data_IF_538378612991
#
_entry.id   IF_538378612991
#
_cell.length_a   1.000
_cell.length_b   1.000
_cell.length_c   1.000
_cell.angle_alpha   90.00
_cell.angle_beta   90.00
_cell.angle_gamma   90.00
#
_symmetry.space_group_name_H-M   'P 1'
#
loop_
_entity.id
_entity.type
_entity.pdbx_description
1 polymer ?
#
# COMPACT_ATOMS: atom_id res chain seq x y z
N UNK A 1 12.67 -9.55 -10.65
CA UNK A 1 12.04 -9.38 -9.12
C UNK A 1 10.66 -9.13 -9.65
N UNK A 2 9.35 -9.54 -8.69
CA UNK A 2 7.75 -9.22 -9.06
C UNK A 2 7.61 -8.03 -8.78
N UNK A 3 6.94 -7.29 -8.75
CA UNK A 3 6.81 -5.88 -8.15
C UNK A 3 5.00 -6.08 -8.87
N UNK A 4 4.48 -6.23 -7.76
CA UNK A 4 2.79 -5.70 -8.03
C UNK A 4 2.73 -4.21 -7.52
N UNK A 5 1.38 -3.74 -8.62
CA UNK A 5 0.48 -2.52 -8.68
C UNK A 5 -0.98 -2.44 -8.25
N UNK A 6 -0.94 -1.70 -7.27
CA UNK A 6 -1.84 -1.23 -7.30
C UNK A 6 -3.19 -0.59 -8.46
N UNK A 7 -3.92 -1.75 -9.91
CA UNK A 7 -4.61 -1.00 -9.96
C UNK A 7 -6.56 -1.43 -9.93
N UNK A 8 -7.15 -0.64 -9.72
CA UNK A 8 -9.15 -1.34 -9.98
C UNK A 8 -9.31 -1.43 -11.58
N UNK A 9 -8.30 -0.76 -12.62
CA UNK A 9 -8.86 -0.75 -13.67
C UNK A 9 -7.28 -1.53 -14.60
N UNK A 10 -7.01 -2.51 -14.22
CA UNK A 10 -5.66 -2.85 -14.60
C UNK A 10 -4.98 -1.84 -15.45
N UNK A 11 -4.80 -0.81 -15.53
CA UNK A 11 -4.07 0.44 -16.17
C UNK A 11 -3.68 1.26 -15.61
N UNK A 12 -3.76 1.76 -14.62
CA UNK A 12 -3.76 2.89 -13.80
C UNK A 12 -3.36 2.52 -12.12
N UNK A 13 -2.77 3.50 -11.78
CA UNK A 13 -2.11 2.80 -10.68
C UNK A 13 -3.20 3.73 -9.38
N UNK A 14 -4.30 3.29 -8.30
CA UNK A 14 -4.72 3.93 -7.72
C UNK A 14 -4.48 4.59 -6.49
N UNK A 15 -5.00 5.47 -6.19
CA UNK A 15 -4.70 6.00 -4.88
C UNK A 15 -5.19 5.54 -4.19
N UNK A 16 -5.72 5.18 -3.54
CA UNK A 16 -6.06 4.03 -2.45
C UNK A 16 -5.78 2.71 -2.38
N UNK A 17 -4.89 1.94 -1.78
CA UNK A 17 -4.45 0.91 -2.21
C UNK A 17 -4.92 0.03 -0.63
N UNK A 18 -5.28 0.27 0.44
CA UNK A 18 -6.00 -0.14 1.44
C UNK A 18 -7.35 -0.63 1.41
N UNK A 19 -8.41 -0.35 -0.09
CA UNK A 19 -9.54 -0.94 -0.70
C UNK A 19 -9.81 -1.88 -1.94
N UNK A 20 -8.18 -1.40 -2.63
CA UNK A 20 -7.84 -2.40 -3.87
C UNK A 20 -7.87 -3.78 -3.74
N UNK A 21 -8.38 -4.54 -4.63
CA UNK A 21 -8.34 -5.73 -4.47
C UNK A 21 -7.64 -6.43 -5.79
N UNK A 22 -7.12 -6.01 -6.71
CA UNK A 22 -6.70 -5.68 -8.28
C UNK A 22 -4.88 -5.35 -8.20
N UNK A 23 -4.35 -6.18 -8.30
CA UNK A 23 -3.00 -5.99 -8.61
C UNK A 23 -2.32 -6.20 -9.97
N UNK A 24 -1.83 -5.35 -10.89
CA UNK A 24 -0.99 -5.86 -11.77
C UNK A 24 0.36 -6.76 -11.48
N UNK A 25 0.82 -7.95 -11.64
CA UNK A 25 1.98 -8.06 -11.01
C UNK A 25 2.89 -8.50 -12.58
N UNK A 26 3.70 -7.27 -12.46
CA UNK A 26 5.24 -7.24 -13.40
C UNK A 26 6.33 -7.43 -12.85
N UNK A 27 7.13 -8.53 -14.18
CA UNK A 27 8.31 -8.86 -13.49
C UNK A 27 9.29 -7.61 -14.20
N UNK A 28 10.42 -7.12 -13.76
CA UNK A 28 10.89 -6.21 -13.27
C UNK A 28 12.26 -6.63 -12.93
N UNK A 29 12.98 -6.10 -14.10
CA UNK A 29 14.34 -6.94 -13.67
C UNK A 29 15.53 -5.21 -14.37
N UNK A 30 16.63 -5.19 -13.76
CA UNK A 30 17.71 -4.09 -13.98
C UNK A 30 18.02 -3.94 -16.04
N UNK A 31 18.10 -3.08 -16.85
CA UNK A 31 18.50 -2.90 -17.82
C UNK A 31 17.14 -3.86 -19.01
N UNK A 32 15.75 -4.09 -17.82
CA UNK A 32 14.75 -4.53 -18.85
C UNK A 32 13.63 -3.51 -18.64
N UNK A 33 12.61 -3.57 -19.58
CA UNK A 33 11.21 -2.65 -19.74
C UNK A 33 10.48 -3.58 -18.46
N UNK A 34 9.94 -3.41 -17.99
CA UNK A 34 8.64 -4.06 -16.99
C UNK A 34 7.79 -4.59 -17.45
N UNK A 35 7.75 -6.17 -17.73
CA UNK A 35 6.95 -7.06 -18.26
C UNK A 35 5.52 -7.25 -17.48
N UNK A 36 4.22 -6.97 -17.87
CA UNK A 36 3.20 -7.65 -16.98
C UNK A 36 3.07 -9.09 -16.66
N UNK A 37 3.38 -9.63 -16.05
CA UNK A 37 3.45 -11.42 -15.85
C UNK A 37 2.32 -12.09 -15.39
N UNK A 38 1.17 -11.06 -14.37
CA UNK A 38 -0.03 -11.96 -13.86
C UNK A 38 -0.67 -10.50 -13.36
N UNK A 39 -2.10 -11.15 -13.30
CA UNK A 39 -2.85 -10.16 -12.63
C UNK A 39 -3.49 -10.67 -11.34
N UNK A 40 -3.63 -10.05 -10.38
CA UNK A 40 -4.22 -10.31 -8.95
C UNK A 40 -6.07 -10.04 -8.89
N UNK A 41 -6.86 -10.87 -9.15
CA UNK A 41 -8.05 -10.10 -8.55
C UNK A 41 -8.28 -10.99 -7.33
N UNK A 42 -8.65 -10.16 -6.38
CA UNK A 42 -8.57 -10.94 -4.82
C UNK A 42 -9.96 -10.28 -4.74
N UNK A 43 -11.08 -11.89 -4.26
CA UNK A 43 -12.22 -11.39 -3.42
C UNK A 43 -12.24 -10.36 -2.06
N UNK A 44 -13.38 -9.80 -1.28
CA UNK A 44 -13.15 -8.90 -0.81
C UNK A 44 -12.57 -9.34 0.77
N UNK A 45 -12.63 -10.56 0.86
CA UNK A 45 -12.17 -11.48 1.74
C UNK A 45 -10.41 -11.36 1.89
N UNK A 46 -10.37 -11.20 0.90
CA UNK A 46 -9.01 -11.61 0.52
C UNK A 46 -8.06 -10.37 0.82
N UNK A 47 -9.27 -8.72 0.71
CA UNK A 47 -8.29 -7.45 1.12
C UNK A 47 -7.37 -7.38 2.69
N UNK A 48 -6.07 -7.13 1.96
CA UNK A 48 -5.21 -6.80 3.05
C UNK A 48 -5.91 -6.05 4.54
N UNK A 49 -7.13 -5.22 4.12
CA UNK A 49 -8.19 -4.64 5.00
C UNK A 49 -8.36 -5.96 5.82
N UNK A 50 -9.31 -6.90 5.21
CA UNK A 50 -10.28 -7.95 6.01
C UNK A 50 -9.58 -9.44 6.08
N UNK A 51 -8.52 -9.78 5.28
CA UNK A 51 -7.27 -11.06 5.89
C UNK A 51 -6.87 -10.98 7.15
N UNK A 52 -7.55 -11.72 8.08
CA UNK A 52 -7.20 -11.86 9.00
C UNK A 52 -5.98 -12.84 9.58
N UNK A 53 -4.78 -12.41 8.38
CA UNK A 53 -3.40 -12.74 8.91
C UNK A 53 -3.45 -14.26 9.30
N UNK A 54 -4.19 -14.80 8.72
CA UNK A 54 -4.42 -16.95 8.29
C UNK A 54 -3.62 -17.30 7.65
N UNK A 55 -2.66 -16.85 6.59
CA UNK A 55 -2.15 -17.84 5.60
C UNK A 55 -1.26 -17.31 4.90
N UNK A 56 -0.69 -18.08 3.60
CA UNK A 56 0.14 -17.17 2.94
C UNK A 56 -0.61 -16.76 1.61
N UNK A 57 -0.46 -15.07 1.59
CA UNK A 57 -1.36 -14.11 0.83
C UNK A 57 -0.48 -14.65 -0.52
N UNK A 58 -1.57 -13.92 -1.69
CA UNK A 58 -1.13 -13.88 -3.22
C UNK A 58 0.22 -13.17 -3.29
N UNK A 59 -0.01 -11.86 -2.40
CA UNK A 59 1.05 -10.74 -2.44
C UNK A 59 2.74 -11.07 -1.24
N UNK A 60 2.89 -12.46 -0.96
CA UNK A 60 3.79 -12.94 -0.06
C UNK A 60 4.84 -13.22 -1.39
N UNK A 61 3.78 -13.61 -2.61
CA UNK A 61 4.99 -13.69 -4.06
C UNK A 61 5.66 -12.60 -4.56
N UNK A 62 5.45 -11.35 -4.14
CA UNK A 62 5.96 -10.09 -4.39
C UNK A 62 6.80 -9.21 -3.58
N UNK A 63 7.93 -8.71 -4.42
CA UNK A 63 8.76 -8.60 -3.46
C UNK A 63 8.42 -6.71 -2.99
N UNK A 64 8.18 -6.08 -3.89
CA UNK A 64 7.79 -4.75 -3.78
C UNK A 64 5.69 -5.06 -4.46
N UNK A 65 5.33 -3.40 -3.38
CA UNK A 65 4.01 -3.40 -4.00
C UNK A 65 3.94 -1.80 -3.69
N UNK A 66 3.84 -1.39 -5.48
CA UNK A 66 3.75 0.25 -5.37
C UNK A 66 1.75 0.36 -5.59
N UNK A 67 1.78 1.35 -4.83
CA UNK A 67 0.42 2.41 -4.89
C UNK A 67 0.21 3.61 -5.13
N UNK A 68 -1.26 4.51 -4.97
CA UNK A 68 -0.75 6.08 -4.86
C UNK A 68 -1.22 6.26 -4.19
N UNK A 69 -1.55 5.94 -2.66
CA UNK A 69 -1.32 5.80 -1.26
C UNK A 69 -1.70 4.69 -0.89
N UNK A 70 -1.06 4.40 0.62
CA UNK A 70 -1.36 3.12 1.13
C UNK A 70 -1.65 4.38 2.67
N UNK A 71 -2.44 3.40 3.80
CA UNK A 71 -2.47 3.87 5.05
C UNK A 71 -1.23 2.87 5.61
N UNK A 72 -0.86 3.68 6.85
CA UNK A 72 -0.21 2.89 7.98
C UNK A 72 -0.30 1.54 8.33
N UNK A 73 -1.50 0.94 8.35
CA UNK A 73 -1.21 -0.72 8.83
C UNK A 73 -1.48 -1.00 7.21
N UNK A 74 -1.73 -0.63 6.24
CA UNK A 74 -0.73 -1.53 5.27
C UNK A 74 0.27 -1.60 5.09
N UNK A 75 1.08 -0.83 5.36
CA UNK A 75 2.58 -0.33 5.02
C UNK A 75 2.88 -1.96 6.51
N UNK A 76 2.40 -1.47 7.31
CA UNK A 76 2.84 -2.68 8.33
C UNK A 76 2.64 -3.94 8.38
N UNK A 77 1.48 -3.92 7.92
CA UNK A 77 1.09 -5.94 6.77
C UNK A 77 2.37 -6.42 6.24
N UNK A 78 2.55 -5.50 5.32
CA UNK A 78 3.28 -5.92 4.24
C UNK A 78 4.61 -5.95 4.72
N UNK A 79 5.34 -5.35 5.63
CA UNK A 79 6.62 -5.00 6.54
C UNK A 79 6.80 -6.60 6.77
N UNK A 80 5.45 -7.02 7.70
CA UNK A 80 5.48 -8.08 8.70
C UNK A 80 5.72 -8.87 7.56
N UNK A 81 5.05 -9.36 6.64
CA UNK A 81 5.27 -9.88 5.46
C UNK A 81 6.57 -10.17 4.85
N UNK A 82 7.56 -8.91 4.78
CA UNK A 82 8.87 -9.32 4.22
C UNK A 82 8.95 -8.60 2.93
N UNK A 83 7.43 -7.48 2.36
CA UNK A 83 6.71 -7.05 1.37
C UNK A 83 7.28 -5.48 1.36
N UNK A 84 8.21 -5.30 0.25
CA UNK A 84 8.19 -3.52 0.49
C UNK A 84 7.27 -3.22 0.25
N UNK A 85 6.38 -2.01 0.51
CA UNK A 85 5.03 -0.92 0.10
C UNK A 85 5.71 -0.09 -0.02
N UNK A 86 5.51 0.46 -1.38
CA UNK A 86 5.94 1.99 -1.85
C UNK A 86 4.47 2.77 -2.49
N UNK A 87 4.61 3.71 -1.85
CA UNK A 87 3.72 4.88 -2.35
C UNK A 87 3.88 5.67 -3.32
N UNK A 88 3.36 6.13 -4.63
CA UNK A 88 3.89 7.17 -5.21
C UNK A 88 2.53 8.17 -5.72
N UNK A 89 2.82 9.19 -6.55
CA UNK A 89 2.14 10.06 -6.84
C UNK A 89 1.90 10.05 -8.49
N UNK A 90 2.95 8.55 -8.85
CA UNK A 90 2.88 8.25 -10.35
C UNK A 90 1.32 7.72 -10.75
N UNK A 91 0.97 7.61 -11.87
CA UNK A 91 -0.46 6.84 -12.47
C UNK A 91 -0.49 6.04 -13.39
N UNK A 92 0.94 5.88 -13.97
CA UNK A 92 1.06 5.18 -14.74
C UNK A 92 2.23 3.49 -14.39
N UNK A 93 1.70 2.44 -14.59
CA UNK A 93 2.12 1.07 -13.68
C UNK A 93 3.62 1.41 -14.28
N UNK A 94 4.10 1.35 -15.57
CA UNK A 94 5.06 1.04 -16.02
C UNK A 94 6.17 1.99 -15.48
N UNK A 95 5.73 3.15 -15.73
CA UNK A 95 6.55 4.58 -15.32
C UNK A 95 6.77 4.52 -13.84
N UNK A 96 6.03 4.10 -12.87
CA UNK A 96 6.15 3.85 -11.80
C UNK A 96 7.32 2.62 -11.39
N UNK A 97 7.22 1.73 -12.21
CA UNK A 97 8.12 0.55 -12.21
C UNK A 97 9.52 0.99 -12.51
N UNK A 98 9.75 1.80 -13.62
CA UNK A 98 11.00 2.61 -13.96
C UNK A 98 11.88 3.66 -12.99
N UNK A 99 10.82 4.12 -12.41
CA UNK A 99 11.36 5.22 -11.67
C UNK A 99 11.71 4.93 -10.04
N UNK A 100 11.03 3.44 -10.13
CA UNK A 100 11.58 2.74 -8.54
C UNK A 100 12.96 1.88 -9.29
N UNK A 101 12.79 1.03 -9.99
CA UNK A 101 14.36 0.64 -10.63
C UNK A 101 15.49 1.71 -10.74
N UNK A 102 15.09 2.94 -11.17
CA UNK A 102 16.36 4.04 -11.45
C UNK A 102 16.48 4.88 -9.98
N UNK A 103 15.80 4.12 -8.86
CA UNK A 103 16.01 5.02 -7.71
C UNK A 103 15.43 6.12 -7.51
N UNK A 104 14.84 6.94 -8.39
CA UNK A 104 14.35 8.29 -8.93
C UNK A 104 12.61 8.08 -8.86
N UNK A 105 12.36 7.40 -7.90
CA UNK A 105 10.85 7.04 -7.48
C UNK A 105 9.66 8.38 -7.05
N UNK A 106 9.02 9.18 -7.55
CA UNK A 106 8.73 10.49 -6.93
C UNK A 106 8.22 9.91 -5.77
N UNK A 107 8.55 10.23 -4.32
CA UNK A 107 7.32 9.89 -2.96
C UNK A 107 6.17 10.13 -3.24
N UNK A 108 5.14 9.70 -2.87
CA UNK A 108 3.86 10.48 -2.79
C UNK A 108 3.94 11.26 -1.62
N UNK A 109 2.40 12.17 -1.95
CA UNK A 109 2.16 13.27 -1.04
C UNK A 109 2.39 12.87 0.14
N UNK A 110 3.60 13.45 1.25
CA UNK A 110 3.32 13.53 2.56
C UNK A 110 1.48 13.19 3.27
N UNK A 111 0.96 12.03 3.53
CA UNK A 111 -0.13 12.02 4.36
C UNK A 111 0.05 13.05 5.63
N UNK A 112 -0.46 14.10 5.92
CA UNK A 112 -0.55 15.21 6.57
C UNK A 112 -1.25 14.09 7.86
N UNK A 113 -0.48 13.86 8.56
CA UNK A 113 -0.84 13.28 10.19
C UNK A 113 -1.21 14.68 10.70
N UNK A 114 -2.43 15.12 10.24
CA UNK A 114 -3.18 16.10 11.47
C UNK A 114 -3.70 15.25 12.69
N UNK A 115 -2.23 15.03 13.42
CA UNK A 115 -2.87 14.92 14.70
C UNK A 115 -3.59 16.19 15.41
N UNK A 116 -4.67 15.60 15.01
CA UNK A 116 -5.96 16.39 16.11
C UNK A 116 -6.46 15.75 17.06
N UNK A 117 -5.40 16.34 18.14
CA UNK A 117 -5.41 15.90 19.45
C UNK A 117 -7.10 16.22 20.06
N UNK A 118 -7.94 14.93 19.45
CA UNK A 118 -9.17 15.69 19.72
C UNK A 118 -8.98 14.61 21.54
N UNK A 119 -8.42 15.15 22.36
CA UNK A 119 -8.58 14.24 23.37
C UNK A 119 -9.63 15.48 24.70
N UNK A 120 -10.51 15.19 24.30
CA UNK A 120 -11.90 15.09 25.15
C UNK A 120 -11.50 14.57 26.74
N UNK A 121 -11.66 15.39 27.99
CA UNK A 121 -12.18 14.56 28.72
C UNK A 121 -11.05 14.39 29.95
N UNK A 122 -11.18 15.36 30.92
CA UNK A 122 -10.99 15.14 32.31
C UNK A 122 -12.32 15.96 33.34
N UNK A 123 -12.87 15.88 32.88
CA UNK A 123 -13.96 16.18 34.09
C UNK A 123 -14.09 15.79 35.48
N UNK A 124 -12.84 15.77 36.06
CA UNK A 124 -13.06 15.42 37.64
C UNK A 124 -13.76 16.71 38.49
N UNK A 125 -14.67 16.52 38.33
CA UNK A 125 -15.43 17.43 39.70
C UNK A 125 -14.98 16.08 41.02
N UNK A 126 -14.03 16.27 41.78
CA UNK A 126 -13.86 15.50 42.83
C UNK A 126 -13.16 16.19 44.01
N UNK A 127 -14.24 16.37 44.98
CA UNK A 127 -14.09 16.63 46.66
C UNK A 127 -14.21 17.87 47.22
N UNK A 128 -15.76 17.95 47.85
CA UNK A 128 -15.86 18.63 49.01
C UNK A 128 -15.38 19.13 49.84
N UNK A 129 -15.91 20.56 50.22
CA UNK A 129 -16.09 20.87 51.78
C UNK A 129 -15.08 20.41 53.13
N UNK A 130 -14.83 21.54 53.07
CA UNK A 130 -14.02 21.72 55.16
C UNK A 130 -14.02 23.43 55.21
#
# INVERSE_FOLDING_TARGET
>A
MLIAVASQNFRTVTGHAGKTRRFLVFDAAPCRPPQEVDRLDLPKEMSIHEFKEDGAHPLDKVSVVIAGSAGPGFLARMAARGVVAITTSETDPVTAIQNYLAGSLPPAAPHDHDDEEEEGGCNCNCGRAA
#
